data_IF_131955415782
#
_entry.id   IF_131955415782
#
_cell.length_a   1.000
_cell.length_b   1.000
_cell.length_c   1.000
_cell.angle_alpha   90.00
_cell.angle_beta   90.00
_cell.angle_gamma   90.00
#
_symmetry.space_group_name_H-M   'P 1'
#
loop_
_entity.id
_entity.type
_entity.pdbx_description
1 polymer ?
#
# COMPACT_ATOMS: atom_id res chain seq x y z
N UNK A 1 5.14 -9.94 -21.63
CA UNK A 1 6.52 -10.59 -21.78
C UNK A 1 7.80 -10.17 -20.15
N UNK A 2 7.60 -10.56 -19.33
CA UNK A 2 7.38 -10.24 -18.39
C UNK A 2 8.81 -10.51 -17.99
N UNK A 3 9.71 -8.97 -17.87
CA UNK A 3 11.04 -8.84 -17.76
C UNK A 3 10.97 -7.90 -16.30
N UNK A 4 9.77 -8.47 -15.00
CA UNK A 4 10.42 -7.68 -13.74
C UNK A 4 10.99 -9.02 -13.28
N UNK A 5 12.16 -9.22 -13.09
CA UNK A 5 13.02 -10.09 -12.43
C UNK A 5 12.24 -9.99 -11.40
N UNK A 6 11.49 -11.73 -11.58
CA UNK A 6 11.32 -13.02 -10.35
C UNK A 6 12.03 -12.17 -9.46
N UNK A 7 11.75 -11.55 -7.89
CA UNK A 7 12.25 -11.20 -7.12
C UNK A 7 13.01 -12.75 -6.53
N UNK A 8 14.19 -12.85 -5.97
CA UNK A 8 14.95 -13.79 -5.22
C UNK A 8 14.15 -13.93 -3.92
N UNK A 9 13.20 -15.23 -3.88
CA UNK A 9 12.64 -16.01 -2.91
C UNK A 9 13.72 -15.69 -1.53
N UNK A 10 12.61 -15.17 -0.43
CA UNK A 10 13.39 -14.77 0.57
C UNK A 10 13.96 -16.48 1.42
N UNK A 11 14.79 -16.47 1.84
CA UNK A 11 16.26 -17.38 2.14
C UNK A 11 14.58 -17.99 3.16
N UNK A 12 15.40 -19.65 3.34
CA UNK A 12 14.51 -20.32 4.81
C UNK A 12 14.39 -19.19 6.08
N UNK A 13 13.56 -19.27 6.66
CA UNK A 13 13.17 -18.62 8.16
C UNK A 13 14.22 -19.81 8.70
N UNK A 14 14.88 -20.89 8.84
CA UNK A 14 15.60 -21.33 9.53
C UNK A 14 17.11 -20.87 9.59
N UNK A 15 17.55 -20.42 8.59
CA UNK A 15 18.58 -19.55 7.85
C UNK A 15 18.16 -18.29 8.29
N UNK A 16 17.74 -17.97 8.10
CA UNK A 16 17.87 -16.27 8.23
C UNK A 16 17.59 -15.88 9.88
N UNK A 17 16.66 -16.26 10.59
CA UNK A 17 16.82 -16.87 12.13
C UNK A 17 17.97 -16.01 12.85
N UNK A 18 18.80 -17.25 12.95
CA UNK A 18 20.65 -17.16 13.04
C UNK A 18 21.08 -15.87 12.72
N UNK A 19 20.72 -15.62 10.95
CA UNK A 19 21.68 -14.51 10.88
C UNK A 19 21.10 -13.41 11.13
N UNK A 20 19.89 -13.17 11.76
CA UNK A 20 19.48 -11.57 12.31
C UNK A 20 19.68 -11.64 13.98
N UNK A 21 19.83 -13.18 14.70
CA UNK A 21 20.28 -13.10 15.59
C UNK A 21 21.66 -12.17 15.63
N UNK A 22 22.19 -12.89 15.03
CA UNK A 22 24.48 -12.43 15.16
C UNK A 22 23.95 -10.85 14.04
N UNK A 23 23.29 -10.63 13.61
CA UNK A 23 23.59 -9.37 12.76
C UNK A 23 21.98 -8.53 13.54
N UNK A 24 21.89 -8.32 14.70
CA UNK A 24 20.43 -7.58 14.81
C UNK A 24 20.47 -6.07 14.16
N UNK A 25 21.37 -5.40 14.03
CA UNK A 25 21.28 -3.97 13.67
C UNK A 25 21.06 -4.17 11.61
N UNK A 26 20.76 -5.47 10.86
CA UNK A 26 20.83 -5.41 9.71
C UNK A 26 19.21 -5.34 8.87
N UNK A 27 18.87 -4.26 8.92
CA UNK A 27 17.38 -4.37 8.74
C UNK A 27 16.96 -5.25 7.15
N UNK A 28 18.45 -5.14 6.04
CA UNK A 28 17.81 -6.11 5.15
C UNK A 28 17.35 -7.38 5.60
N UNK A 29 18.67 -8.04 6.36
CA UNK A 29 18.26 -8.98 6.73
C UNK A 29 16.92 -9.72 7.43
N UNK A 30 16.68 -8.16 8.32
CA UNK A 30 15.40 -7.93 9.23
C UNK A 30 14.08 -8.14 8.41
N UNK A 31 14.19 -7.65 7.07
CA UNK A 31 13.12 -7.05 6.26
C UNK A 31 13.32 -8.21 5.86
N UNK A 32 14.19 -8.70 5.23
CA UNK A 32 13.84 -10.47 4.47
C UNK A 32 13.25 -11.52 5.42
N UNK A 33 13.71 -11.65 6.10
CA UNK A 33 12.96 -12.47 7.66
C UNK A 33 11.24 -11.89 7.82
N UNK A 34 11.12 -10.97 7.65
CA UNK A 34 9.28 -10.74 8.03
C UNK A 34 9.20 -10.88 6.79
N UNK A 35 9.71 -10.95 5.49
CA UNK A 35 8.95 -11.73 4.19
C UNK A 35 8.74 -12.87 4.15
N UNK A 36 10.04 -13.50 4.99
CA UNK A 36 9.83 -15.25 4.71
C UNK A 36 8.54 -15.62 6.02
N UNK A 37 8.20 -14.66 7.16
CA UNK A 37 7.00 -14.91 8.12
C UNK A 37 5.97 -14.96 7.26
N UNK A 38 5.59 -14.04 6.63
CA UNK A 38 4.28 -12.87 6.06
C UNK A 38 4.47 -14.51 4.88
N UNK A 39 5.02 -15.03 4.09
CA UNK A 39 5.30 -16.00 2.99
C UNK A 39 4.76 -17.47 4.02
N UNK A 40 5.41 -17.54 5.11
CA UNK A 40 5.02 -18.78 5.83
C UNK A 40 3.42 -18.83 6.70
N UNK A 41 2.77 -17.74 6.67
CA UNK A 41 1.63 -17.24 7.29
C UNK A 41 1.62 -17.11 8.96
N UNK A 42 3.43 -16.69 9.41
CA UNK A 42 3.98 -16.61 10.54
C UNK A 42 3.66 -14.67 10.45
N UNK A 43 2.65 -14.82 10.43
CA UNK A 43 1.61 -12.66 10.79
C UNK A 43 2.46 -12.91 12.15
N UNK A 44 2.38 -12.95 13.32
CA UNK A 44 2.47 -12.65 14.68
C UNK A 44 4.13 -12.57 14.63
N UNK A 45 4.39 -13.46 14.36
CA UNK A 45 6.29 -13.28 14.23
C UNK A 45 6.68 -11.76 13.25
N UNK A 46 6.22 -11.93 12.28
CA UNK A 46 6.71 -10.99 10.97
C UNK A 46 6.46 -9.74 11.96
N UNK A 47 5.15 -9.31 12.48
CA UNK A 47 4.44 -8.03 13.65
C UNK A 47 5.51 -7.66 14.93
N UNK A 48 5.94 -8.65 15.66
CA UNK A 48 6.73 -8.96 16.15
C UNK A 48 8.25 -8.38 15.90
N UNK A 49 8.84 -8.85 14.83
CA UNK A 49 9.92 -8.05 14.56
C UNK A 49 9.83 -6.90 13.63
N UNK A 50 9.04 -6.35 13.53
CA UNK A 50 8.85 -4.99 12.51
C UNK A 50 8.94 -4.07 13.53
N UNK A 51 8.12 -4.49 14.99
CA UNK A 51 7.52 -3.79 16.06
C UNK A 51 9.21 -3.46 17.02
N UNK A 52 9.98 -4.79 16.94
CA UNK A 52 11.65 -4.69 16.88
C UNK A 52 12.46 -4.06 16.32
N UNK A 53 11.69 -3.29 15.33
CA UNK A 53 13.04 -2.79 14.46
C UNK A 53 12.56 -1.26 14.19
N UNK A 54 11.73 -0.85 14.28
CA UNK A 54 11.30 0.52 14.65
C UNK A 54 11.59 1.16 15.99
N UNK A 55 12.64 2.01 16.46
CA UNK A 55 12.24 2.17 18.15
C UNK A 55 11.35 2.78 18.33
N UNK A 56 11.01 3.01 19.43
CA UNK A 56 9.53 3.57 20.64
C UNK A 56 10.41 5.10 19.82
N UNK A 57 8.90 5.48 19.27
CA UNK A 57 8.94 6.80 18.93
C UNK A 57 7.13 7.62 19.10
N UNK A 58 7.31 8.88 18.90
CA UNK A 58 6.09 9.71 19.56
C UNK A 58 5.29 10.46 18.37
N UNK A 59 6.35 9.96 17.48
CA UNK A 59 5.91 10.60 16.05
C UNK A 59 5.24 9.32 15.04
N UNK A 60 4.50 10.30 14.13
CA UNK A 60 4.22 8.60 12.97
C UNK A 60 5.45 8.79 11.48
N UNK A 61 5.98 9.65 11.60
CA UNK A 61 6.90 9.87 10.80
C UNK A 61 7.86 8.60 10.54
N UNK A 62 8.80 8.26 11.26
CA UNK A 62 9.73 6.01 10.63
C UNK A 62 8.72 5.18 9.93
N UNK A 63 7.49 5.34 10.37
CA UNK A 63 6.56 4.20 10.41
C UNK A 63 6.37 4.75 8.43
N UNK A 64 5.64 6.15 8.32
CA UNK A 64 5.77 6.47 6.96
C UNK A 64 6.93 6.61 5.98
N UNK A 65 7.99 7.01 6.21
CA UNK A 65 9.19 6.85 6.07
C UNK A 65 9.28 5.47 5.37
N UNK A 66 9.40 4.51 6.30
CA UNK A 66 9.80 3.07 5.96
C UNK A 66 8.78 2.49 5.20
N UNK A 67 7.83 2.61 5.36
CA UNK A 67 6.96 1.59 4.79
C UNK A 67 6.93 2.97 3.52
N UNK A 68 7.01 3.76 2.87
CA UNK A 68 7.64 4.52 1.48
C UNK A 68 8.18 3.90 0.78
N UNK A 69 10.12 3.64 1.82
CA UNK A 69 11.20 3.31 1.12
C UNK A 69 10.70 2.02 0.41
N UNK A 70 9.76 1.01 1.48
CA UNK A 70 9.73 -0.35 0.91
C UNK A 70 8.59 -0.48 -0.12
N UNK A 71 7.87 0.89 -0.39
CA UNK A 71 6.85 0.88 -1.36
C UNK A 71 7.55 0.83 -2.82
N UNK A 72 8.89 2.15 -2.96
CA UNK A 72 9.36 2.33 -3.54
C UNK A 72 10.46 0.86 -4.68
N UNK A 73 10.38 -0.03 -3.10
CA UNK A 73 11.38 -0.99 -3.40
C UNK A 73 10.89 -2.33 -4.01
N UNK A 74 9.07 -2.24 -3.62
CA UNK A 74 8.06 -3.43 -4.24
C UNK A 74 8.16 -4.17 -3.07
N UNK A 75 8.50 -4.21 -1.82
CA UNK A 75 8.25 -4.84 -0.57
C UNK A 75 6.88 -4.75 0.25
N UNK A 76 6.08 -4.79 -0.70
CA UNK A 76 4.17 -4.10 -0.24
C UNK A 76 4.06 -4.70 0.79
N UNK A 77 4.56 -6.12 0.91
CA UNK A 77 3.43 -6.98 1.91
C UNK A 77 4.11 -6.20 3.41
N UNK A 78 5.51 -6.11 2.99
CA UNK A 78 6.59 -5.50 5.06
C UNK A 78 5.98 -4.27 4.42
N UNK A 79 5.78 -3.42 3.77
CA UNK A 79 4.78 -2.21 4.10
C UNK A 79 3.38 -1.94 4.63
N UNK A 80 2.99 -2.85 3.90
CA UNK A 80 1.45 -2.93 4.46
C UNK A 80 1.47 -3.23 5.99
N UNK A 81 2.59 -4.18 6.44
CA UNK A 81 2.93 -4.47 8.09
C UNK A 81 3.40 -3.37 9.03
N UNK A 82 4.45 -2.21 8.36
CA UNK A 82 4.97 -1.45 8.20
C UNK A 82 3.94 -0.35 8.97
N UNK A 83 3.11 -0.32 8.00
CA UNK A 83 1.90 0.51 8.02
C UNK A 83 1.17 0.47 9.04
N UNK A 84 0.50 -1.16 9.49
CA UNK A 84 -0.16 -1.27 10.22
C UNK A 84 0.23 -1.26 11.54
N UNK A 85 1.16 -1.45 12.28
CA UNK A 85 2.27 -1.59 13.18
C UNK A 85 2.44 0.34 13.46
N UNK A 86 2.19 1.03 12.91
CA UNK A 86 2.31 2.47 12.64
C UNK A 86 0.53 2.98 13.23
N UNK A 87 -0.34 2.75 12.24
CA UNK A 87 -1.74 3.03 12.46
C UNK A 87 -2.54 2.56 13.73
N UNK A 88 -1.47 1.24 14.38
CA UNK A 88 -2.18 0.39 15.62
C UNK A 88 -1.61 1.45 16.89
N UNK A 89 -0.13 2.66 17.06
CA UNK A 89 -0.18 3.42 17.39
C UNK A 89 -0.41 4.87 17.52
N UNK A 90 -0.84 4.84 16.05
CA UNK A 90 -0.98 6.51 15.60
C UNK A 90 -2.44 6.57 14.71
N UNK A 91 -3.81 6.45 15.57
CA UNK A 91 -4.77 5.68 14.84
C UNK A 91 -5.15 6.64 13.75
N UNK A 92 -5.23 8.04 14.42
CA UNK A 92 -5.44 9.39 13.78
C UNK A 92 -4.61 9.89 12.97
N UNK A 93 -3.54 9.31 12.66
CA UNK A 93 -2.46 9.76 11.66
C UNK A 93 -3.78 9.68 10.23
N UNK A 94 -4.04 10.22 9.27
CA UNK A 94 -4.49 9.72 8.07
C UNK A 94 -3.51 9.46 7.13
N UNK A 95 -2.20 9.92 7.14
CA UNK A 95 -1.51 9.64 5.99
C UNK A 95 -1.08 7.99 6.11
N UNK A 96 -0.99 7.13 7.58
CA UNK A 96 -0.87 6.10 7.75
C UNK A 96 -1.93 5.26 7.30
N UNK A 97 -3.28 5.75 7.70
CA UNK A 97 -4.54 5.57 7.57
C UNK A 97 -4.34 4.88 5.73
N UNK A 98 -3.63 6.07 5.07
CA UNK A 98 -4.17 5.92 3.56
C UNK A 98 -2.96 4.69 2.79
N UNK A 99 -1.80 5.04 3.41
CA UNK A 99 -1.00 4.11 2.77
C UNK A 99 -1.15 3.02 3.21
N UNK A 100 -1.39 2.63 4.50
CA UNK A 100 -1.71 1.33 4.78
C UNK A 100 -3.27 0.44 4.25
N UNK A 101 -3.67 1.49 3.74
CA UNK A 101 -5.37 1.15 2.72
C UNK A 101 -4.46 0.90 1.41
N UNK A 102 -3.65 1.43 0.54
CA UNK A 102 -2.79 1.20 -0.41
C UNK A 102 -1.98 0.03 -0.48
N UNK A 103 -1.14 0.10 0.58
CA UNK A 103 -0.32 -1.08 0.62
C UNK A 103 -1.23 -2.09 0.80
N UNK A 104 -2.31 -2.52 1.38
CA UNK A 104 -3.68 -3.71 1.67
C UNK A 104 -3.67 -3.72 0.24
N UNK A 105 -3.98 -3.23 -0.82
CA UNK A 105 -4.82 -2.67 -2.08
C UNK A 105 -3.40 -3.47 -2.96
N UNK A 106 -2.55 -2.92 -3.06
CA UNK A 106 -0.90 -3.48 -3.88
C UNK A 106 -0.81 -4.85 -3.35
N UNK A 107 -0.81 -5.00 -2.03
CA UNK A 107 -0.10 -6.33 -2.00
C UNK A 107 -1.30 -7.43 -1.86
N UNK A 108 -2.99 -7.24 -2.67
CA UNK A 108 -3.45 -7.89 -3.23
C UNK A 108 -4.21 -8.62 -1.88
N UNK A 109 -4.38 -7.92 -0.98
CA UNK A 109 -4.96 -8.46 0.55
C UNK A 109 -6.21 -8.94 -0.05
N UNK A 110 -7.29 -10.20 0.46
CA UNK A 110 -8.37 -10.37 0.28
C UNK A 110 -9.90 -9.00 0.30
N UNK A 111 -10.83 -8.86 0.31
CA UNK A 111 -11.17 -7.73 0.19
C UNK A 111 -11.85 -7.28 1.32
N UNK A 112 -11.98 -8.57 2.19
CA UNK A 112 -12.50 -8.51 3.81
C UNK A 112 -11.58 -8.10 4.34
N UNK A 113 -10.15 -7.99 4.10
CA UNK A 113 -9.32 -7.14 4.92
C UNK A 113 -9.32 -5.61 5.12
N UNK A 114 -9.42 -5.48 3.50
CA UNK A 114 -9.85 -3.67 3.18
C UNK A 114 -11.32 -3.41 3.99
N UNK A 115 -12.23 -4.49 4.30
CA UNK A 115 -13.79 -4.12 4.98
C UNK A 115 -13.49 -4.20 6.49
N UNK A 116 -12.26 -4.76 6.66
CA UNK A 116 -11.85 -4.84 7.99
C UNK A 116 -11.24 -3.30 8.41
N UNK A 117 -10.30 -2.91 7.87
CA UNK A 117 -9.97 -1.41 7.90
C UNK A 117 -10.24 -0.47 7.87
N UNK A 118 -11.48 -0.86 6.88
CA UNK A 118 -12.82 0.36 6.88
C UNK A 118 -13.82 0.25 8.07
N UNK A 119 -13.78 -0.60 8.88
CA UNK A 119 -14.43 -0.29 10.07
C UNK A 119 -13.87 0.42 11.36
N UNK A 120 -12.24 -0.17 11.51
CA UNK A 120 -11.20 0.39 12.35
C UNK A 120 -11.26 1.81 11.59
N UNK A 121 -11.24 2.43 10.89
CA UNK A 121 -11.09 3.75 10.32
C UNK A 121 -12.34 4.82 10.80
N UNK A 122 -13.40 4.06 10.92
CA UNK A 122 -14.23 4.86 11.16
C UNK A 122 -14.50 4.81 12.25
N UNK A 123 -14.09 3.99 13.45
CA UNK A 123 -13.78 4.25 15.18
C UNK A 123 -12.97 5.20 15.11
N UNK A 124 -11.43 5.37 14.49
CA UNK A 124 -10.50 6.51 14.53
C UNK A 124 -10.33 7.65 13.55
N UNK A 125 -11.46 8.31 13.15
CA UNK A 125 -11.19 9.01 11.94
C UNK A 125 -10.49 10.48 12.34
N UNK A 126 -9.33 11.10 10.98
CA UNK A 126 -8.62 11.95 10.85
C UNK A 126 -9.31 12.75 10.32
N UNK A 127 -8.71 13.93 9.56
CA UNK A 127 -8.96 15.15 8.31
C UNK A 127 -9.69 14.65 7.13
N UNK A 128 -8.59 13.21 6.73
CA UNK A 128 -8.29 12.75 5.61
C UNK A 128 -8.91 11.30 5.49
N UNK A 129 -9.89 10.77 6.70
CA UNK A 129 -10.43 9.16 6.70
C UNK A 129 -11.46 8.87 5.78
N UNK A 130 -12.56 9.96 5.19
CA UNK A 130 -13.55 9.93 4.29
C UNK A 130 -13.30 9.38 2.88
N UNK A 131 -11.91 10.11 2.80
CA UNK A 131 -10.95 10.03 1.00
C UNK A 131 -10.41 8.48 1.23
N UNK A 132 -9.77 8.30 2.60
CA UNK A 132 -9.51 6.60 2.43
C UNK A 132 -10.29 5.98 2.56
N UNK A 133 -11.39 5.75 3.55
CA UNK A 133 -12.51 5.00 3.00
C UNK A 133 -12.93 4.68 1.54
N UNK A 134 -13.37 5.94 0.79
CA UNK A 134 -13.91 5.70 -0.47
C UNK A 134 -12.75 5.17 -1.29
N UNK A 135 -11.72 5.42 -0.95
CA UNK A 135 -10.37 4.52 -1.73
C UNK A 135 -10.66 3.02 -1.49
N UNK A 136 -10.67 2.95 0.04
CA UNK A 136 -11.20 1.22 0.32
C UNK A 136 -12.49 0.49 -0.50
N UNK A 137 -13.55 1.13 0.04
CA UNK A 137 -14.90 1.28 -1.27
C UNK A 137 -14.78 0.87 -2.52
N UNK A 138 -14.38 1.95 -3.31
CA UNK A 138 -13.73 1.79 -4.74
C UNK A 138 -12.83 0.54 -5.22
N UNK A 139 -12.39 -0.03 -4.47
CA UNK A 139 -11.16 -1.04 -4.30
C UNK A 139 -12.20 -2.38 -3.95
N UNK A 140 -13.12 -2.44 -3.24
CA UNK A 140 -14.12 -3.62 -3.26
C UNK A 140 -14.98 -3.80 -4.85
N UNK A 141 -15.83 -2.81 -4.43
CA UNK A 141 -16.45 -2.29 -5.91
C UNK A 141 -16.15 -2.95 -7.20
N UNK A 142 -14.82 -2.16 -7.59
CA UNK A 142 -14.27 -2.83 -8.53
C UNK A 142 -14.34 -4.70 -8.43
N UNK A 143 -13.38 -5.09 -7.24
CA UNK A 143 -13.37 -6.60 -7.01
C UNK A 143 -14.48 -7.34 -7.07
N UNK A 144 -16.16 -6.98 -6.76
CA UNK A 144 -17.08 -7.31 -6.59
C UNK A 144 -17.89 -7.31 -8.13
N UNK A 145 -17.15 -6.59 -8.90
CA UNK A 145 -17.61 -7.52 -10.25
C UNK A 145 -18.99 -5.93 -10.45
N UNK A 146 -18.94 -4.37 -9.59
CA UNK A 146 -19.82 -3.41 -9.99
C UNK A 146 -19.04 -2.32 -10.36
N UNK A 147 -18.50 -2.05 -11.64
CA UNK A 147 -17.25 -1.00 -11.96
C UNK A 147 -17.49 0.51 -11.63
N UNK A 148 -19.14 0.54 -12.10
CA UNK A 148 -20.16 2.05 -12.21
C UNK A 148 -20.13 2.54 -11.10
N UNK A 149 -20.06 1.79 -9.79
CA UNK A 149 -20.05 2.60 -8.64
C UNK A 149 -18.87 2.89 -8.25
N UNK A 150 -17.98 1.79 -8.46
CA UNK A 150 -16.25 2.57 -8.26
C UNK A 150 -16.05 3.42 -8.89
N UNK A 151 -16.26 3.82 -10.14
CA UNK A 151 -15.96 4.83 -10.93
C UNK A 151 -17.09 6.24 -10.43
N UNK A 152 -18.07 6.05 -10.07
CA UNK A 152 -18.79 7.25 -9.35
C UNK A 152 -18.01 7.74 -8.18
N UNK A 153 -17.53 6.71 -6.77
CA UNK A 153 -16.54 6.64 -5.87
C UNK A 153 -15.96 7.72 -6.45
N UNK A 154 -14.88 7.34 -7.15
CA UNK A 154 -12.95 7.60 -7.62
C UNK A 154 -13.66 9.29 -8.27
N UNK A 155 -14.58 9.31 -8.99
CA UNK A 155 -15.03 10.66 -9.55
C UNK A 155 -15.39 11.54 -8.75
N UNK A 156 -16.46 11.59 -7.23
CA UNK A 156 -16.56 12.35 -6.35
C UNK A 156 -15.18 12.43 -5.63
N UNK A 157 -14.67 11.28 -5.37
CA UNK A 157 -12.64 11.82 -4.28
C UNK A 157 -12.01 12.58 -5.36
N UNK A 158 -12.60 12.69 -6.55
CA UNK A 158 -11.46 13.71 -7.75
C UNK A 158 -11.65 14.50 -7.42
N UNK A 159 -13.40 14.90 -7.45
CA UNK A 159 -14.48 16.55 -7.10
C UNK A 159 -14.01 16.89 -5.12
N UNK A 160 -13.50 16.27 -5.06
CA UNK A 160 -13.25 16.51 -3.26
C UNK A 160 -11.94 17.63 -3.42
N UNK A 161 -13.02 19.00 -3.01
CA UNK A 161 -11.85 20.14 -2.80
C UNK A 161 -10.66 20.06 -1.63
N UNK A 162 -9.38 19.99 -2.11
CA UNK A 162 -8.32 19.67 -1.15
C UNK A 162 -7.82 18.54 -0.80
N UNK A 163 -8.50 17.65 -1.68
CA UNK A 163 -8.54 16.38 -1.28
C UNK A 163 -6.48 16.13 -1.30
N UNK A 164 -5.93 15.30 -0.33
CA UNK A 164 -4.47 15.39 -0.54
C UNK A 164 -4.07 13.94 -1.25
N UNK A 165 -4.71 12.83 -1.58
CA UNK A 165 -4.47 11.70 -2.32
C UNK A 165 -4.51 11.85 -3.78
N UNK A 166 -4.95 13.00 -4.02
CA UNK A 166 -5.49 13.46 -5.23
C UNK A 166 -4.59 12.48 -6.77
N UNK A 167 -3.15 12.49 -6.64
CA UNK A 167 -2.60 11.77 -7.36
C UNK A 167 -2.89 9.97 -7.45
N UNK A 168 -2.91 9.64 -6.52
CA UNK A 168 -3.30 7.97 -5.18
C UNK A 168 -4.99 7.77 -5.92
N UNK A 169 -5.47 9.01 -6.13
CA UNK A 169 -7.07 8.65 -6.27
C UNK A 169 -7.04 8.46 -8.07
N UNK A 170 -6.32 9.25 -8.83
CA UNK A 170 -5.86 9.37 -9.97
C UNK A 170 -5.39 7.72 -10.62
N UNK A 171 -4.48 7.83 -9.70
CA UNK A 171 -3.86 5.86 -10.22
C UNK A 171 -4.83 4.62 -10.11
N UNK A 172 -5.52 4.92 -9.24
CA UNK A 172 -6.66 4.12 -8.83
C UNK A 172 -7.86 4.34 -9.58
N UNK A 173 -8.42 4.96 -10.16
CA UNK A 173 -9.08 4.92 -11.52
C UNK A 173 -8.24 4.96 -13.16
N UNK A 174 -6.75 5.20 -13.37
CA UNK A 174 -6.02 4.22 -13.96
C UNK A 174 -6.02 2.82 -14.29
N UNK A 175 -5.89 2.60 -12.70
CA UNK A 175 -6.07 0.80 -12.78
C UNK A 175 -7.25 0.09 -13.17
N UNK A 176 -8.74 0.96 -12.33
CA UNK A 176 -10.13 0.49 -12.59
C UNK A 176 -10.30 0.46 -14.28
N UNK A 177 -9.71 1.51 -14.94
CA UNK A 177 -9.93 1.66 -16.48
C UNK A 177 -9.52 0.56 -17.19
N UNK A 178 -7.83 0.12 -16.47
CA UNK A 178 -7.05 -0.84 -17.05
C UNK A 178 -8.24 -2.10 -16.60
N UNK A 179 -8.47 -2.91 -16.11
CA UNK A 179 -9.59 -3.37 -15.69
C UNK A 179 -10.88 -3.77 -16.55
N UNK A 180 -11.26 -2.66 -16.62
CA UNK A 180 -12.56 -2.85 -17.43
C UNK A 180 -11.99 -2.92 -18.90
N UNK A 181 -10.78 -2.88 -19.23
CA UNK A 181 -10.27 -2.91 -20.63
C UNK A 181 -11.07 -1.52 -21.57
N UNK A 182 -10.46 -0.39 -21.20
CA UNK A 182 -10.33 1.00 -21.21
C UNK A 182 -8.90 1.33 -21.46
N UNK A 183 -8.00 1.49 -22.42
CA UNK A 183 -7.00 1.83 -22.37
C UNK A 183 -6.99 3.50 -22.40
N UNK A 184 -7.87 3.78 -23.38
CA UNK A 184 -7.45 5.48 -23.49
C UNK A 184 -7.25 6.40 -22.01
N UNK A 185 -8.91 6.09 -21.65
CA UNK A 185 -8.90 6.56 -20.27
C UNK A 185 -8.02 5.99 -18.90
N UNK A 186 -7.84 5.03 -18.93
CA UNK A 186 -6.91 4.44 -18.19
C UNK A 186 -5.00 5.35 -18.19
N UNK A 187 -4.92 5.52 -19.49
CA UNK A 187 -3.49 6.04 -19.61
C UNK A 187 -4.07 7.56 -18.91
N UNK A 188 -4.83 8.16 -19.94
CA UNK A 188 -5.16 9.47 -19.41
C UNK A 188 -4.99 9.95 -17.80
N UNK A 189 -5.74 9.04 -16.97
CA UNK A 189 -5.48 8.91 -15.48
C UNK A 189 -4.89 9.12 -14.70
N UNK A 190 -3.11 8.45 -15.46
CA UNK A 190 -2.09 7.55 -15.16
C UNK A 190 -1.04 9.10 -15.41
N UNK A 191 -1.49 9.90 -16.70
CA UNK A 191 -0.61 10.73 -16.88
C UNK A 191 -0.98 12.10 -16.41
N UNK A 192 -2.56 12.23 -15.99
CA UNK A 192 -3.15 13.02 -15.18
C UNK A 192 -2.37 13.16 -13.32
N UNK A 193 -2.36 12.14 -13.00
CA UNK A 193 -1.56 11.38 -11.69
C UNK A 193 -0.18 11.80 -11.11
N UNK A 194 0.56 11.81 -12.77
CA UNK A 194 2.07 11.84 -12.85
C UNK A 194 2.14 13.80 -13.36
N UNK A 195 1.44 14.58 -13.70
CA UNK A 195 1.36 15.44 -14.00
C UNK A 195 1.57 16.30 -12.50
N UNK A 196 0.45 15.73 -11.18
CA UNK A 196 0.40 16.53 -9.87
C UNK A 196 2.10 16.21 -9.22
N UNK A 197 3.01 15.52 -9.31
CA UNK A 197 4.33 15.37 -8.98
C UNK A 197 3.98 13.97 -8.06
N UNK A 198 3.86 12.98 -7.94
CA UNK A 198 3.63 11.88 -6.80
C UNK A 198 4.46 11.78 -6.29
N UNK A 199 4.20 11.22 -4.83
CA UNK A 199 5.41 10.50 -4.46
C UNK A 199 6.27 9.36 -5.35
N UNK A 200 7.47 9.11 -4.98
CA UNK A 200 8.15 8.60 -6.07
C UNK A 200 7.77 7.08 -5.73
N UNK A 201 7.23 6.27 -4.92
CA UNK A 201 6.89 5.07 -4.80
C UNK A 201 5.36 5.21 -6.24
N UNK A 202 4.81 6.03 -6.26
CA UNK A 202 3.63 6.38 -6.79
C UNK A 202 4.31 6.24 -8.56
N UNK A 203 5.27 7.28 -8.61
CA UNK A 203 5.62 7.57 -10.12
C UNK A 203 5.96 6.51 -10.43
N UNK A 204 6.91 5.55 -9.88
CA UNK A 204 7.48 4.19 -10.14
C UNK A 204 6.33 3.18 -10.59
N UNK A 205 5.56 3.24 -10.14
CA UNK A 205 3.99 2.28 -10.67
C UNK A 205 3.29 3.17 -11.90
N UNK A 206 3.15 4.31 -11.78
CA UNK A 206 2.35 5.07 -12.65
C UNK A 206 3.26 4.69 -14.19
N UNK A 207 4.79 5.01 -14.11
CA UNK A 207 5.94 4.88 -14.92
C UNK A 207 5.74 3.39 -15.65
N UNK A 208 5.50 2.25 -14.65
CA UNK A 208 5.38 1.04 -14.80
C UNK A 208 3.81 0.44 -15.78
N UNK A 209 3.12 1.33 -15.47
CA UNK A 209 1.85 1.18 -15.97
C UNK A 209 1.79 1.27 -17.29
N UNK A 210 2.20 2.73 -17.22
CA UNK A 210 1.85 3.57 -18.75
C UNK A 210 3.29 2.97 -19.59
N UNK A 211 4.01 2.26 -19.51
CA UNK A 211 5.17 1.51 -20.20
C UNK A 211 4.36 0.11 -20.72
N UNK A 212 3.51 -0.68 -20.28
CA UNK A 212 3.02 -1.56 -20.01
C UNK A 212 1.48 -1.57 -21.28
N UNK A 213 1.03 -0.33 -21.27
CA UNK A 213 -0.15 0.01 -22.13
C UNK A 213 0.58 0.64 -23.50
N UNK A 214 1.79 0.48 -23.56
CA UNK A 214 2.50 0.88 -25.20
C UNK A 214 2.56 -0.11 -26.05
#
# INVERSE_FOLDING_TARGET
MDFIPERPEPRPIDELEPLVEENPENLRLRAELVEAYLQDGRIDEARQLVQATIPPTRVPLPYNLIGEKLMETNHVAVAALVYQVGYERFPEDGRLQNMLMYALIESGQPTRVVEELIHRLEETPSSTTDITIGIGEAYIEINEGNPDIALDILNELIETDGNPYLPETLYLRGLYYAAVGEPDPAIASFEDALSLRPPEWLRLRLEGALNEMK
#
